data_IF_370820354187
#
_entry.id   IF_370820354187
#
_cell.length_a   1.000
_cell.length_b   1.000
_cell.length_c   1.000
_cell.angle_alpha   90.00
_cell.angle_beta   90.00
_cell.angle_gamma   90.00
#
_symmetry.space_group_name_H-M   'P 1'
#
loop_
_entity.id
_entity.type
_entity.pdbx_description
1 polymer ?
#
# COMPACT_ATOMS: atom_id res chain seq x y z
N UNK A 1 18.25 -14.82 -1.82
CA UNK A 1 16.32 -15.23 -1.53
C UNK A 1 16.06 -13.53 -1.44
N UNK A 2 15.37 -13.51 -2.51
CA UNK A 2 15.18 -12.11 -3.08
C UNK A 2 13.80 -11.84 -3.05
N UNK A 3 13.52 -10.93 -1.93
CA UNK A 3 11.91 -10.37 -1.55
C UNK A 3 11.80 -9.69 -2.61
N UNK A 4 10.27 -9.49 -2.77
CA UNK A 4 9.81 -7.94 -3.70
C UNK A 4 9.68 -7.44 -3.07
N UNK A 5 9.98 -5.97 -2.51
CA UNK A 5 9.73 -5.12 -1.86
C UNK A 5 9.74 -3.45 -2.47
N UNK A 6 8.53 -2.75 -2.42
CA UNK A 6 8.45 -1.47 -2.84
C UNK A 6 8.72 -0.51 -1.58
N UNK A 7 8.94 0.56 -1.45
CA UNK A 7 9.34 1.74 -0.65
C UNK A 7 8.52 2.60 -1.32
N UNK A 8 7.38 3.58 -1.15
CA UNK A 8 6.73 4.91 -1.03
C UNK A 8 6.69 5.93 -0.19
N UNK A 9 7.55 7.07 -0.52
CA UNK A 9 7.52 7.80 0.29
C UNK A 9 6.67 9.30 -0.05
N UNK A 10 5.93 9.87 0.39
CA UNK A 10 5.21 11.00 0.21
C UNK A 10 5.09 11.61 0.94
N UNK A 11 4.64 13.04 0.93
CA UNK A 11 4.84 14.18 1.81
C UNK A 11 4.18 14.20 3.49
N UNK A 12 2.81 12.97 2.84
CA UNK A 12 2.14 12.83 4.26
C UNK A 12 2.73 11.42 4.89
N UNK A 13 3.16 11.07 4.40
CA UNK A 13 4.09 9.74 4.81
C UNK A 13 4.89 8.89 4.16
N UNK A 14 4.65 7.48 4.40
CA UNK A 14 5.79 6.45 4.17
C UNK A 14 5.00 4.89 3.96
N UNK A 15 4.94 4.25 2.91
CA UNK A 15 4.44 3.11 2.73
C UNK A 15 5.78 1.64 2.23
N UNK A 16 5.64 1.11 2.58
CA UNK A 16 6.12 -0.44 2.62
C UNK A 16 5.39 -1.35 2.22
N UNK A 17 5.24 -2.13 0.59
CA UNK A 17 4.89 -2.94 0.52
C UNK A 17 5.46 -4.25 -0.10
N UNK A 18 5.83 -5.22 0.27
CA UNK A 18 6.26 -6.25 0.71
C UNK A 18 5.52 -7.96 0.03
N UNK A 19 6.16 -8.53 -0.77
CA UNK A 19 5.88 -10.11 -1.00
C UNK A 19 7.09 -11.27 -0.71
N UNK A 20 7.40 -11.98 0.17
CA UNK A 20 8.38 -12.75 0.30
C UNK A 20 8.12 -13.71 -1.14
N UNK A 21 9.11 -14.12 -1.70
CA UNK A 21 9.01 -15.41 -2.77
C UNK A 21 9.01 -16.42 -2.32
N UNK A 22 7.83 -17.16 -2.95
CA UNK A 22 7.13 -18.09 -2.23
C UNK A 22 5.81 -17.78 -1.17
N UNK A 23 5.79 -16.87 -0.77
CA UNK A 23 4.83 -16.46 0.18
C UNK A 23 3.36 -15.93 -0.38
N UNK A 24 1.96 -16.61 -0.23
CA UNK A 24 1.01 -16.38 -0.98
C UNK A 24 0.44 -15.02 -0.12
N UNK A 25 1.22 -14.73 1.12
CA UNK A 25 0.82 -13.32 1.39
C UNK A 25 1.69 -11.90 1.16
N UNK A 26 0.94 -10.91 0.86
CA UNK A 26 1.51 -9.37 0.52
C UNK A 26 1.17 -9.12 1.95
N UNK A 27 2.00 -7.96 2.14
CA UNK A 27 2.45 -7.30 3.57
C UNK A 27 2.77 -5.80 3.44
N UNK A 28 2.00 -4.72 3.96
CA UNK A 28 1.89 -3.57 3.07
C UNK A 28 1.79 -3.02 4.63
N UNK A 29 2.88 -2.43 5.07
CA UNK A 29 3.13 -1.31 5.97
C UNK A 29 3.10 0.27 5.91
N UNK A 30 2.10 1.03 6.54
CA UNK A 30 2.06 2.27 6.22
C UNK A 30 1.82 3.29 7.73
N UNK A 31 2.68 4.40 7.51
CA UNK A 31 3.14 5.37 8.38
C UNK A 31 2.69 6.83 8.19
N UNK A 32 2.16 7.48 8.81
CA UNK A 32 1.87 8.89 8.25
C UNK A 32 2.37 9.91 8.97
N UNK A 33 3.05 10.71 8.78
CA UNK A 33 4.46 11.66 9.53
C UNK A 33 3.22 12.65 10.58
N UNK A 34 2.36 13.27 10.05
CA UNK A 34 1.31 14.08 11.09
C UNK A 34 0.49 13.58 11.16
N UNK A 35 -0.02 12.71 11.68
CA UNK A 35 -1.41 12.25 11.69
C UNK A 35 -2.37 13.46 12.85
N UNK A 36 -3.87 13.32 12.04
CA UNK A 36 -4.51 14.10 12.52
C UNK A 36 -5.17 13.63 13.76
N UNK A 37 -5.85 14.59 14.74
CA UNK A 37 -6.62 14.31 15.57
C UNK A 37 -7.97 13.06 15.53
N UNK A 38 -7.30 11.84 16.23
CA UNK A 38 -8.33 10.25 16.22
C UNK A 38 -7.49 9.65 14.81
N UNK A 39 -6.34 9.95 14.07
CA UNK A 39 -5.87 9.53 13.16
C UNK A 39 -4.98 8.11 13.98
N UNK A 40 -4.88 6.71 13.04
CA UNK A 40 -3.56 6.17 13.20
C UNK A 40 -2.91 6.00 12.29
N UNK A 41 -1.52 6.35 13.42
CA UNK A 41 -0.05 6.90 12.78
C UNK A 41 0.26 6.03 11.68
N UNK A 42 0.12 4.39 12.40
CA UNK A 42 0.62 3.09 11.62
C UNK A 42 -0.34 2.45 11.41
N UNK A 43 -0.55 1.51 10.49
CA UNK A 43 -1.35 0.82 9.82
C UNK A 43 -0.44 -0.28 9.41
N UNK A 44 -0.86 -1.63 9.38
CA UNK A 44 -0.40 -2.96 8.69
C UNK A 44 -1.64 -3.64 8.29
N UNK A 45 -1.25 -4.04 6.70
CA UNK A 45 -2.47 -4.99 6.07
C UNK A 45 -1.63 -5.99 5.50
N UNK A 46 -2.34 -6.99 5.73
CA UNK A 46 -1.62 -8.63 5.15
C UNK A 46 -2.63 -9.08 4.56
N UNK A 47 -2.64 -9.18 3.08
CA UNK A 47 -3.36 -9.74 2.02
C UNK A 47 -2.99 -10.88 1.34
N UNK A 48 -3.77 -11.59 1.10
CA UNK A 48 -3.60 -13.29 0.18
C UNK A 48 -3.64 -12.68 -1.33
N UNK A 49 -2.29 -12.71 -1.88
CA UNK A 49 -1.52 -12.83 -3.00
C UNK A 49 -2.99 -12.94 -4.50
N UNK A 50 -3.76 -14.14 -4.04
CA UNK A 50 -4.52 -14.95 -5.10
C UNK A 50 -5.68 -14.99 -4.40
N UNK A 51 -6.23 -14.44 -3.44
CA UNK A 51 -7.64 -14.88 -2.72
C UNK A 51 -8.11 -13.42 -2.50
N UNK A 52 -7.42 -12.17 -2.86
CA UNK A 52 -7.84 -10.69 -2.75
C UNK A 52 -8.30 -10.37 -4.06
N UNK A 53 -9.35 -10.03 -4.86
CA UNK A 53 -10.33 -9.24 -5.16
C UNK A 53 -9.58 -8.05 -6.26
N UNK A 54 -9.84 -7.65 -6.85
CA UNK A 54 -9.49 -6.05 -7.58
C UNK A 54 -10.32 -5.28 -7.00
N UNK A 55 -11.37 -4.90 -6.03
CA UNK A 55 -11.96 -4.33 -5.23
C UNK A 55 -11.36 -3.88 -4.10
N UNK A 56 -10.70 -4.91 -3.20
CA UNK A 56 -9.79 -4.91 -2.28
C UNK A 56 -9.08 -4.54 -2.36
N UNK A 57 -8.28 -4.81 -3.49
CA UNK A 57 -6.82 -4.00 -3.67
C UNK A 57 -6.95 -2.63 -4.41
N UNK A 58 -7.92 -2.19 -4.99
CA UNK A 58 -8.60 -0.91 -5.07
C UNK A 58 -8.22 0.15 -3.79
N UNK A 59 -9.19 -0.61 -3.12
CA UNK A 59 -9.69 0.04 -1.69
C UNK A 59 -8.00 0.15 -0.76
N UNK A 60 -7.15 -0.79 -1.14
CA UNK A 60 -5.70 -0.91 -0.29
C UNK A 60 -5.20 0.43 -1.10
N UNK A 61 -5.46 0.25 -2.46
CA UNK A 61 -3.95 1.33 -3.36
C UNK A 61 -4.65 2.77 -2.96
N UNK A 62 -6.33 3.19 -2.38
CA UNK A 62 -6.71 4.50 -2.17
C UNK A 62 -6.39 4.65 -0.99
N UNK A 63 -6.28 4.27 0.19
CA UNK A 63 -5.72 4.32 1.61
C UNK A 63 -3.95 4.83 1.17
N UNK A 64 -3.14 3.51 0.54
CA UNK A 64 -1.65 4.04 0.55
C UNK A 64 -1.37 5.47 -0.31
N UNK A 65 -2.38 5.94 -1.20
CA UNK A 65 -2.35 7.36 -1.54
C UNK A 65 -3.06 8.20 -0.67
N UNK A 66 -3.68 7.95 0.32
CA UNK A 66 -4.26 9.10 1.10
C UNK A 66 -2.86 8.98 2.10
N UNK A 67 -2.22 7.76 2.41
CA UNK A 67 -1.11 7.51 3.37
C UNK A 67 0.32 8.55 3.02
N UNK A 68 0.79 8.07 1.65
CA UNK A 68 1.75 8.91 0.88
C UNK A 68 1.91 9.97 0.46
N UNK A 69 0.55 10.74 0.14
CA UNK A 69 0.06 12.23 -0.31
C UNK A 69 -0.63 12.86 0.23
N UNK A 70 -1.42 12.23 1.51
CA UNK A 70 -2.39 13.42 2.18
C UNK A 70 -3.48 13.84 1.65
N UNK A 71 -3.91 13.93 0.17
CA UNK A 71 -4.73 14.12 -0.49
C UNK A 71 -5.01 13.63 -1.47
N UNK A 72 -6.42 13.18 -2.08
CA UNK A 72 -6.90 12.33 -3.19
C UNK A 72 -6.67 13.19 -4.40
N UNK A 73 -5.94 12.52 -5.33
CA UNK A 73 -5.44 12.85 -6.65
C UNK A 73 -4.24 14.06 -6.61
N UNK A 74 -3.23 13.90 -5.98
CA UNK A 74 -1.52 14.53 -6.11
C UNK A 74 -0.32 13.61 -6.26
N UNK A 75 -0.39 13.61 -7.88
CA UNK A 75 1.11 13.49 -8.19
C UNK A 75 1.34 11.71 -8.30
N UNK A 76 0.37 11.11 -7.62
CA UNK A 76 0.03 9.46 -7.93
C UNK A 76 -1.16 8.89 -8.15
N UNK A 77 -1.65 8.51 -9.37
CA UNK A 77 -2.75 7.99 -9.38
C UNK A 77 -3.32 6.73 -8.72
N UNK A 78 -4.27 6.87 -7.76
CA UNK A 78 -4.81 5.44 -7.68
C UNK A 78 -4.41 4.28 -7.91
N UNK A 79 -4.99 4.24 -9.71
CA UNK A 79 -4.40 3.55 -10.55
C UNK A 79 -2.92 2.99 -10.97
N UNK A 80 -1.85 3.90 -10.47
CA UNK A 80 -0.43 3.36 -10.13
C UNK A 80 -0.10 2.44 -8.93
N UNK A 81 -0.65 2.57 -8.14
CA UNK A 81 -0.70 1.82 -6.77
C UNK A 81 -1.53 0.90 -6.90
N UNK A 82 -2.51 0.64 -7.75
CA UNK A 82 -3.45 -0.83 -7.69
C UNK A 82 -2.74 -1.53 -8.89
N UNK A 83 -2.51 -0.98 -10.13
CA UNK A 83 -1.34 -1.98 -11.06
C UNK A 83 0.05 -2.30 -10.45
N UNK A 84 0.52 -1.55 -9.46
CA UNK A 84 1.64 -2.10 -8.76
C UNK A 84 1.05 -3.07 -7.72
N UNK A 85 -0.08 -3.18 -7.14
CA UNK A 85 -0.40 -4.42 -6.22
C UNK A 85 -0.67 -5.30 -6.94
N UNK A 86 -1.60 -5.02 -7.90
CA UNK A 86 -1.62 -6.31 -9.35
C UNK A 86 -0.29 -6.95 -9.37
N UNK A 87 0.47 -6.56 -9.97
CA UNK A 87 2.52 -6.96 -10.26
C UNK A 87 2.39 -7.79 -9.21
N UNK A 88 2.31 -7.42 -7.52
CA UNK A 88 2.50 -8.06 -6.55
C UNK A 88 1.47 -9.65 -5.98
N UNK A 89 0.41 -9.39 -6.40
CA UNK A 89 -0.92 -10.56 -6.78
C UNK A 89 -0.10 -11.39 -7.87
N UNK A 90 0.23 -11.55 -9.31
CA UNK A 90 0.60 -11.92 -9.98
C UNK A 90 1.67 -13.11 -9.39
#
# INVERSE_FOLDING_TARGET
MRTKRIELEGRAGHVAIERQRGSATIRIDSIIADPGKGEQAWKTWEIDAKGTDDTELFWIATEVQRRCDGVVGTNSDVDGYFRELQRFAD
#
